data_IF_577921507100
#
_entry.id   IF_577921507100
#
_cell.length_a   1.000
_cell.length_b   1.000
_cell.length_c   1.000
_cell.angle_alpha   90.00
_cell.angle_beta   90.00
_cell.angle_gamma   90.00
#
_symmetry.space_group_name_H-M   'P 1'
#
loop_
_entity.id
_entity.type
_entity.pdbx_description
1 polymer ?
#
# COMPACT_ATOMS: atom_id res chain seq x y z
N UNK A 1 -30.06 47.59 32.43
CA UNK A 1 -30.00 47.55 30.92
C UNK A 1 -28.79 47.78 30.66
N UNK A 2 -28.18 46.70 29.73
CA UNK A 2 -26.82 46.47 29.27
C UNK A 2 -26.88 44.76 28.83
N UNK A 3 -27.20 44.45 27.56
CA UNK A 3 -27.85 42.95 27.31
C UNK A 3 -26.75 42.43 26.36
N UNK A 4 -26.81 41.21 26.15
CA UNK A 4 -26.67 39.98 25.62
C UNK A 4 -25.33 39.93 24.57
N UNK A 5 -24.22 40.58 24.79
CA UNK A 5 -23.05 40.49 23.59
C UNK A 5 -22.07 39.31 23.64
N UNK A 6 -22.30 38.22 25.09
CA UNK A 6 -21.02 37.57 25.00
C UNK A 6 -21.43 35.99 24.48
N UNK A 7 -22.57 35.96 23.97
CA UNK A 7 -23.36 34.42 23.53
C UNK A 7 -23.07 34.04 22.14
N UNK A 8 -22.88 35.04 21.31
CA UNK A 8 -22.78 34.80 19.76
C UNK A 8 -21.73 34.57 19.06
N UNK A 9 -20.43 34.68 20.09
CA UNK A 9 -19.25 34.03 19.68
C UNK A 9 -19.07 32.70 19.67
N UNK A 10 -19.53 31.84 20.64
CA UNK A 10 -19.29 30.46 21.14
C UNK A 10 -20.15 29.62 19.95
N UNK A 11 -21.48 29.94 19.70
CA UNK A 11 -21.99 29.41 18.39
C UNK A 11 -21.08 29.26 17.11
N UNK A 12 -20.34 30.22 16.74
CA UNK A 12 -19.57 29.73 15.65
C UNK A 12 -18.11 29.46 15.53
N UNK A 13 -18.30 28.73 16.94
CA UNK A 13 -16.95 27.64 16.85
C UNK A 13 -17.75 26.36 16.64
N UNK A 14 -18.58 25.85 16.76
CA UNK A 14 -18.91 24.41 17.42
C UNK A 14 -19.65 23.81 15.59
N UNK A 15 -20.09 24.40 14.60
CA UNK A 15 -20.24 24.24 13.68
C UNK A 15 -19.04 23.92 12.33
N UNK A 16 -17.83 23.97 12.74
CA UNK A 16 -16.64 23.41 11.57
C UNK A 16 -16.32 22.25 12.20
N UNK A 17 -16.60 22.06 13.31
CA UNK A 17 -15.94 20.45 13.86
C UNK A 17 -16.74 19.20 13.01
N UNK A 18 -18.08 19.31 12.13
CA UNK A 18 -18.96 18.28 11.86
C UNK A 18 -18.37 18.09 10.42
N UNK A 19 -17.38 18.37 9.80
CA UNK A 19 -17.15 18.08 8.47
C UNK A 19 -15.51 16.92 7.99
N UNK A 20 -15.54 16.21 9.50
CA UNK A 20 -14.47 14.81 9.88
C UNK A 20 -15.78 13.84 9.00
N UNK A 21 -15.57 13.87 7.92
CA UNK A 21 -16.36 12.89 7.05
C UNK A 21 -15.43 11.48 7.52
N UNK A 22 -16.39 10.48 8.41
CA UNK A 22 -15.65 9.40 8.06
C UNK A 22 -15.80 8.27 7.22
N UNK A 23 -14.75 8.40 6.75
CA UNK A 23 -14.02 7.33 5.85
C UNK A 23 -14.40 6.34 5.83
N UNK A 24 -15.69 5.28 5.47
CA UNK A 24 -15.49 4.17 5.26
C UNK A 24 -14.40 3.04 5.49
N UNK A 25 -13.94 2.46 6.04
CA UNK A 25 -12.97 1.60 6.06
C UNK A 25 -13.38 0.94 5.03
N UNK A 26 -11.76 0.41 4.32
CA UNK A 26 -12.02 -0.55 3.10
C UNK A 26 -12.46 -1.99 3.44
N UNK A 27 -13.42 -2.61 2.47
CA UNK A 27 -14.26 -3.81 3.05
C UNK A 27 -13.52 -4.99 2.42
N UNK A 28 -12.67 -5.06 1.18
CA UNK A 28 -12.05 -5.71 0.36
C UNK A 28 -10.60 -5.30 -0.01
N UNK A 29 -9.49 -6.47 -0.37
CA UNK A 29 -8.38 -5.84 -0.47
C UNK A 29 -9.02 -5.00 -2.31
N UNK A 30 -8.01 -3.90 -2.38
CA UNK A 30 -8.13 -3.36 -3.45
C UNK A 30 -6.68 -3.48 -4.05
N UNK A 31 -6.54 -3.72 -5.01
CA UNK A 31 -5.14 -2.70 -6.25
C UNK A 31 -5.12 -2.16 -7.20
N UNK A 32 -4.65 -1.14 -7.17
CA UNK A 32 -4.63 -0.01 -8.15
C UNK A 32 -3.32 -0.04 -8.93
N UNK A 33 -3.45 -0.09 -10.24
CA UNK A 33 -1.79 -0.09 -10.85
C UNK A 33 -1.65 1.69 -10.82
N UNK A 34 -0.28 1.99 -10.44
CA UNK A 34 -0.26 3.63 -10.81
C UNK A 34 0.96 3.53 -11.83
N UNK A 35 1.57 2.56 -11.95
CA UNK A 35 2.23 2.87 -13.28
C UNK A 35 3.12 1.41 -13.90
N UNK A 36 3.03 1.55 -15.16
CA UNK A 36 3.63 0.06 -15.93
C UNK A 36 4.24 1.05 -17.09
N UNK A 37 5.60 1.06 -16.97
CA UNK A 37 6.95 1.28 -17.72
C UNK A 37 7.92 0.48 -18.47
N UNK A 38 8.45 0.24 -19.50
CA UNK A 38 9.44 -0.60 -20.48
C UNK A 38 10.38 1.13 -20.75
N UNK A 39 9.94 2.13 -20.40
CA UNK A 39 10.81 3.91 -20.52
C UNK A 39 10.35 5.05 -19.72
N UNK A 40 11.53 5.93 -19.34
CA UNK A 40 11.40 6.68 -18.59
C UNK A 40 10.37 7.74 -19.45
N UNK A 41 10.28 9.19 -18.34
CA UNK A 41 9.20 10.08 -18.37
C UNK A 41 9.49 10.27 -19.82
N UNK A 42 10.70 10.76 -20.24
CA UNK A 42 10.67 11.19 -21.61
C UNK A 42 10.93 10.54 -22.67
N UNK A 43 10.50 9.15 -22.65
CA UNK A 43 10.47 8.10 -24.02
C UNK A 43 11.88 7.46 -24.12
N UNK A 44 12.87 7.87 -22.98
CA UNK A 44 13.93 6.60 -23.54
C UNK A 44 13.75 5.59 -23.00
N UNK A 45 13.75 4.20 -23.61
CA UNK A 45 13.95 2.96 -23.38
C UNK A 45 15.02 2.50 -21.74
N UNK A 46 14.37 1.50 -21.00
CA UNK A 46 14.97 1.32 -19.66
C UNK A 46 15.79 -0.22 -20.60
N UNK A 47 16.88 -0.44 -20.01
CA UNK A 47 17.82 -1.56 -20.59
C UNK A 47 18.45 -2.65 -19.65
N UNK A 48 18.42 -3.73 -19.43
CA UNK A 48 19.00 -4.39 -18.55
C UNK A 48 20.01 -5.29 -19.22
N UNK A 49 20.57 -6.11 -18.81
CA UNK A 49 21.93 -6.86 -19.26
C UNK A 49 21.00 -8.39 -20.59
N UNK A 50 20.27 -8.63 -19.48
CA UNK A 50 19.14 -9.67 -20.23
C UNK A 50 17.77 -9.02 -20.21
N UNK A 51 17.78 -9.24 -21.54
CA UNK A 51 16.23 -9.06 -22.04
C UNK A 51 15.36 -7.16 -21.72
N UNK A 52 14.52 -6.78 -22.07
CA UNK A 52 13.68 -5.67 -21.59
C UNK A 52 13.01 -5.61 -20.45
N UNK A 53 13.37 -4.26 -19.62
CA UNK A 53 12.89 -4.27 -18.07
C UNK A 53 11.51 -3.89 -18.40
N UNK A 54 10.37 -4.12 -17.55
CA UNK A 54 9.07 -3.46 -17.36
C UNK A 54 8.71 -3.15 -15.65
N UNK A 55 8.87 -2.28 -15.69
CA UNK A 55 8.49 -1.39 -14.03
C UNK A 55 7.21 -1.20 -13.66
N UNK A 56 6.66 -1.76 -13.16
CA UNK A 56 5.30 -1.61 -12.25
C UNK A 56 5.29 -1.27 -11.14
N UNK A 57 4.20 -0.09 -10.33
CA UNK A 57 4.04 0.68 -9.20
C UNK A 57 2.55 0.31 -9.29
N UNK A 58 2.44 -0.41 -8.17
CA UNK A 58 0.64 -0.31 -7.49
C UNK A 58 0.60 -0.42 -6.22
N UNK A 59 -0.39 0.62 -6.00
CA UNK A 59 -0.97 0.96 -4.45
C UNK A 59 -2.10 -0.46 -4.27
N UNK A 60 -1.81 -0.81 -3.00
CA UNK A 60 -2.67 -1.89 -2.28
C UNK A 60 -3.03 -1.48 -1.15
N UNK A 61 -4.43 -1.70 -1.05
CA UNK A 61 -5.32 -1.06 0.35
C UNK A 61 -5.61 -2.75 0.96
N UNK A 62 -5.52 -3.36 1.81
CA UNK A 62 -6.08 -4.20 2.90
C UNK A 62 -6.75 -4.14 3.64
N UNK A 63 -8.21 -3.97 3.98
CA UNK A 63 -8.99 -3.94 5.58
C UNK A 63 -7.80 -4.12 6.60
N UNK A 64 -8.49 -4.12 7.40
CA UNK A 64 -8.10 -4.71 8.64
C UNK A 64 -8.19 -6.00 8.95
N UNK A 65 -7.23 -6.63 9.92
CA UNK A 65 -7.73 -7.73 10.45
C UNK A 65 -7.39 -9.06 8.64
N UNK A 66 -6.67 -8.43 7.31
CA UNK A 66 -6.77 -9.60 6.17
C UNK A 66 -5.55 -10.03 6.17
N UNK A 67 -5.50 -11.45 5.80
CA UNK A 67 -4.55 -12.28 5.73
C UNK A 67 -4.79 -12.50 4.00
N UNK A 68 -3.91 -11.52 3.36
CA UNK A 68 -3.22 -12.57 1.49
C UNK A 68 -3.53 -13.88 1.10
N UNK A 69 -3.87 -13.98 0.46
CA UNK A 69 -3.48 -15.75 0.06
C UNK A 69 -1.85 -15.72 -0.17
N UNK A 70 -1.77 -17.50 0.37
CA UNK A 70 -0.14 -17.30 -0.29
C UNK A 70 0.40 -17.09 -1.89
N UNK A 71 1.32 -16.59 -1.73
CA UNK A 71 1.91 -16.54 -3.41
C UNK A 71 3.05 -16.55 -3.62
N UNK A 72 3.77 -16.27 -4.97
CA UNK A 72 5.05 -15.98 -5.08
C UNK A 72 5.05 -14.94 -6.18
N UNK A 73 6.43 -14.41 -6.42
CA UNK A 73 6.63 -13.58 -7.16
C UNK A 73 7.97 -13.94 -7.93
N UNK A 74 7.32 -13.90 -9.53
CA UNK A 74 8.81 -14.38 -9.95
C UNK A 74 9.85 -13.06 -10.66
N UNK A 75 9.74 -12.23 -9.94
CA UNK A 75 11.19 -11.05 -9.70
C UNK A 75 11.24 -10.48 -8.68
N UNK A 76 12.30 -9.73 -7.90
CA UNK A 76 12.73 -8.76 -7.61
C UNK A 76 11.22 -7.62 -7.02
N UNK A 77 10.95 -7.47 -6.01
CA UNK A 77 9.87 -6.30 -6.08
C UNK A 77 10.67 -6.13 -4.71
N UNK A 78 9.47 -4.29 -4.41
CA UNK A 78 10.10 -4.28 -2.75
C UNK A 78 8.82 -3.18 -2.37
N UNK A 79 8.17 -3.80 -1.14
CA UNK A 79 7.15 -2.74 -0.59
C UNK A 79 7.09 -2.12 0.11
N UNK A 80 6.47 -1.14 0.22
CA UNK A 80 6.89 0.09 0.96
C UNK A 80 5.08 0.28 1.60
N UNK A 81 5.41 0.59 3.86
CA UNK A 81 4.50 0.71 3.85
C UNK A 81 3.74 2.33 3.92
N UNK A 82 2.77 2.91 3.36
CA UNK A 82 2.64 4.10 3.89
C UNK A 82 1.59 4.22 4.79
N UNK A 83 0.75 3.08 5.26
CA UNK A 83 -0.23 3.30 6.68
C UNK A 83 -0.44 1.85 6.84
N UNK A 84 -0.97 1.64 8.27
CA UNK A 84 -0.82 0.52 9.04
C UNK A 84 0.17 -0.51 9.24
N UNK A 85 -0.16 -1.30 9.98
CA UNK A 85 0.56 -2.35 10.23
C UNK A 85 0.96 -3.44 9.18
N UNK A 86 1.83 -4.07 8.68
CA UNK A 86 1.96 -5.54 8.04
C UNK A 86 2.73 -6.62 8.57
N UNK A 87 2.43 -7.73 8.79
CA UNK A 87 2.72 -8.82 9.04
C UNK A 87 3.02 -9.78 7.70
N UNK A 88 4.61 -10.01 7.64
CA UNK A 88 5.11 -10.53 6.15
C UNK A 88 5.33 -12.17 7.07
N UNK A 89 5.22 -13.08 6.45
CA UNK A 89 5.54 -14.92 6.86
C UNK A 89 5.97 -15.49 5.59
N UNK A 90 6.53 -16.67 5.51
CA UNK A 90 6.91 -17.49 4.52
C UNK A 90 6.34 -19.15 4.93
N UNK A 91 5.69 -19.34 4.15
CA UNK A 91 4.42 -20.56 4.44
C UNK A 91 5.41 -21.45 4.92
N UNK A 92 6.84 -21.84 4.88
CA UNK A 92 7.38 -23.05 5.46
C UNK A 92 7.74 -22.56 7.19
N UNK A 93 7.26 -21.55 7.64
CA UNK A 93 7.20 -20.71 9.14
C UNK A 93 8.26 -20.45 9.72
N UNK A 94 9.67 -20.79 8.68
CA UNK A 94 10.70 -20.08 9.21
C UNK A 94 11.31 -18.42 9.40
N UNK A 95 10.57 -17.98 8.46
CA UNK A 95 10.56 -16.53 8.40
C UNK A 95 9.22 -15.41 8.82
N UNK A 96 9.37 -14.54 9.52
CA UNK A 96 8.85 -13.42 9.97
C UNK A 96 9.26 -12.16 10.21
N UNK A 97 8.08 -11.11 9.92
CA UNK A 97 8.63 -10.12 10.24
C UNK A 97 7.46 -9.15 9.77
N UNK A 98 7.16 -7.81 10.63
CA UNK A 98 6.34 -6.60 10.98
C UNK A 98 6.97 -5.57 10.82
N UNK A 99 6.19 -4.71 9.57
CA UNK A 99 6.33 -3.79 9.25
C UNK A 99 4.96 -2.37 9.65
N UNK A 100 5.84 -1.34 9.99
CA UNK A 100 4.99 -0.05 10.28
C UNK A 100 4.90 1.17 8.80
N UNK A 101 4.44 2.33 9.12
CA UNK A 101 4.53 3.09 8.24
C UNK A 101 5.87 4.08 8.06
N UNK A 102 6.29 4.15 6.64
CA UNK A 102 7.48 4.43 6.48
C UNK A 102 8.85 3.30 6.21
N UNK A 103 8.02 2.17 6.82
CA UNK A 103 9.34 0.42 6.14
C UNK A 103 9.24 0.64 5.09
N UNK A 104 10.41 -0.13 4.37
CA UNK A 104 10.49 -1.05 3.29
C UNK A 104 10.62 -1.94 3.18
N UNK A 105 10.07 -3.14 2.73
CA UNK A 105 10.78 -4.87 2.60
C UNK A 105 11.09 -5.10 1.02
N UNK A 106 12.14 -5.27 1.02
CA UNK A 106 12.61 -6.53 -0.26
C UNK A 106 11.92 -7.91 -0.29
N UNK A 107 11.04 -7.99 -0.71
CA UNK A 107 10.08 -9.44 -0.93
C UNK A 107 10.73 -9.77 -1.17
N UNK A 108 10.75 -11.51 -1.04
CA UNK A 108 11.39 -12.69 -2.14
C UNK A 108 10.93 -13.20 -3.06
N UNK A 109 11.73 -14.16 -4.07
CA UNK A 109 11.74 -14.26 -5.27
C UNK A 109 11.17 -15.68 -5.62
N UNK A 110 10.55 -16.33 -6.14
CA UNK A 110 10.24 -17.41 -5.98
C UNK A 110 10.16 -18.28 -4.57
N UNK A 111 9.63 -17.54 -3.54
CA UNK A 111 9.43 -18.15 -2.28
C UNK A 111 8.14 -18.02 -1.60
N UNK A 112 7.51 -18.92 -1.53
CA UNK A 112 6.14 -18.51 -0.85
C UNK A 112 5.42 -17.98 0.15
N UNK A 113 4.86 -16.54 0.21
CA UNK A 113 4.75 -16.06 1.73
C UNK A 113 3.25 -15.40 1.31
N UNK A 114 2.72 -14.42 2.47
CA UNK A 114 1.82 -13.94 2.30
C UNK A 114 1.81 -12.66 3.64
N UNK A 115 1.26 -11.55 3.46
CA UNK A 115 0.76 -10.52 4.18
C UNK A 115 -0.46 -10.79 4.69
N UNK A 116 -0.12 -9.93 6.19
CA UNK A 116 -1.46 -9.93 6.92
C UNK A 116 -1.46 -8.74 7.81
N UNK A 117 -2.32 -7.70 7.31
CA UNK A 117 -2.57 -6.45 7.85
C UNK A 117 -2.93 -6.83 9.30
N UNK A 118 -2.85 -5.92 10.29
CA UNK A 118 -2.81 -5.84 11.68
C UNK A 118 -4.75 -5.32 11.99
N UNK A 119 -4.38 -4.63 13.15
CA UNK A 119 -6.07 -3.82 13.69
C UNK A 119 -6.72 -3.13 12.40
N UNK A 120 -5.76 -2.48 12.21
CA UNK A 120 -6.07 -1.02 11.50
C UNK A 120 -5.87 -1.63 9.61
N UNK A 121 -6.65 -1.21 8.64
CA UNK A 121 -6.52 -0.77 7.01
C UNK A 121 -4.69 -0.82 6.92
N UNK A 122 -4.44 -1.46 5.87
CA UNK A 122 -2.90 -1.17 5.64
C UNK A 122 -2.94 -0.51 4.13
N UNK A 123 -2.01 0.44 3.68
CA UNK A 123 -1.34 0.70 2.41
C UNK A 123 -0.26 0.39 2.00
N UNK A 124 -0.34 -0.16 1.03
CA UNK A 124 1.49 -0.36 0.64
C UNK A 124 1.17 0.35 -0.82
N UNK A 125 2.82 0.86 -1.10
CA UNK A 125 3.29 1.47 -2.35
C UNK A 125 4.40 0.24 -2.80
N UNK A 126 3.78 -1.22 -3.91
CA UNK A 126 4.85 -2.25 -3.98
C UNK A 126 5.49 -1.41 -5.92
N UNK A 127 6.88 -2.13 -5.61
CA UNK A 127 7.50 -1.34 -6.77
C UNK A 127 8.24 -2.89 -7.52
N UNK A 128 7.53 -3.40 -8.71
CA UNK A 128 7.92 -4.73 -9.11
C UNK A 128 9.33 -3.89 -10.34
N UNK A 129 9.83 -4.91 -10.56
CA UNK A 129 11.41 -4.87 -11.78
C UNK A 129 10.95 -6.10 -12.18
N UNK A 130 10.03 -6.31 -13.19
CA UNK A 130 9.56 -7.16 -13.95
C UNK A 130 10.33 -7.41 -15.50
N UNK A 131 9.49 -8.40 -16.56
CA UNK A 131 9.68 -8.66 -17.66
C UNK A 131 8.21 -8.11 -18.78
N UNK A 132 8.08 -7.71 -19.60
CA UNK A 132 6.93 -7.57 -20.14
C UNK A 132 5.90 -9.14 -20.19
N UNK A 133 4.90 -9.01 -19.79
CA UNK A 133 3.95 -10.11 -19.73
C UNK A 133 3.90 -10.76 -18.43
N UNK A 134 4.63 -10.38 -17.40
CA UNK A 134 5.27 -11.48 -16.68
C UNK A 134 4.24 -11.24 -15.48
N UNK A 135 3.37 -11.89 -15.16
CA UNK A 135 2.48 -11.75 -13.92
C UNK A 135 3.12 -11.31 -12.48
N UNK A 136 2.43 -10.53 -11.72
CA UNK A 136 3.09 -9.64 -10.62
C UNK A 136 3.29 -10.71 -9.41
N UNK A 137 2.15 -11.86 -9.46
CA UNK A 137 1.75 -12.52 -8.52
C UNK A 137 1.36 -13.83 -9.12
N UNK A 138 1.97 -15.38 -8.41
CA UNK A 138 0.85 -16.37 -8.78
C UNK A 138 0.54 -17.11 -8.20
#
# INVERSE_FOLDING_TARGET
>A
MHPLLTLKALLLSCACLLLLGCASPPTAVKVEQLLKTGQSWIGTPYTWPDGKPEFTVVKITLPASTALKWHTHPMPNIAYVVAGELTVETEDGLHKTTLGPGQALPEMVNTSHRGTSGKAPVELIVFYAGTPGMPLSH
#
